data_IF_136190258277
#
_entry.id   IF_136190258277
#
_cell.length_a   1.000
_cell.length_b   1.000
_cell.length_c   1.000
_cell.angle_alpha   90.00
_cell.angle_beta   90.00
_cell.angle_gamma   90.00
#
_symmetry.space_group_name_H-M   'P 1'
#
loop_
_entity.id
_entity.type
_entity.pdbx_description
1 polymer ?
#
# COMPACT_ATOMS: atom_id res chain seq x y z
N UNK A 1 2.47 18.19 -40.45
CA UNK A 1 2.46 18.45 -39.15
C UNK A 1 3.28 17.49 -38.82
N UNK A 2 3.86 18.01 -37.52
CA UNK A 2 5.26 17.96 -36.90
C UNK A 2 5.12 16.67 -35.67
N UNK A 3 5.90 15.87 -35.62
CA UNK A 3 5.79 14.92 -34.51
C UNK A 3 6.71 14.77 -33.73
N UNK A 4 6.42 16.43 -33.06
CA UNK A 4 7.20 16.96 -31.77
C UNK A 4 6.35 16.45 -30.69
N UNK A 5 5.18 16.40 -30.61
CA UNK A 5 4.27 16.24 -29.45
C UNK A 5 4.70 15.07 -28.51
N UNK A 6 5.35 13.86 -29.17
CA UNK A 6 5.14 12.81 -28.53
C UNK A 6 6.32 12.57 -27.37
N UNK A 7 7.01 13.75 -27.26
CA UNK A 7 7.95 13.66 -26.27
C UNK A 7 7.65 13.92 -25.09
N UNK A 8 6.96 14.52 -24.58
CA UNK A 8 6.19 15.30 -23.22
C UNK A 8 5.81 14.57 -22.68
N UNK A 9 5.15 13.38 -22.99
CA UNK A 9 4.65 12.62 -21.78
C UNK A 9 5.74 11.42 -21.26
N UNK A 10 6.71 11.22 -22.35
CA UNK A 10 7.69 10.25 -21.51
C UNK A 10 8.57 10.84 -20.70
N UNK A 11 8.69 11.90 -20.42
CA UNK A 11 9.81 12.98 -19.57
C UNK A 11 9.02 12.94 -18.28
N UNK A 12 7.72 12.83 -18.03
CA UNK A 12 7.18 13.21 -16.91
C UNK A 12 7.22 11.59 -15.96
N UNK A 13 6.90 10.78 -16.39
CA UNK A 13 6.92 9.33 -15.87
C UNK A 13 8.40 8.77 -15.61
N UNK A 14 9.48 9.51 -15.63
CA UNK A 14 10.52 9.23 -15.75
C UNK A 14 11.30 9.97 -14.66
N UNK A 15 10.59 10.15 -13.84
CA UNK A 15 10.92 11.49 -12.47
C UNK A 15 10.65 10.90 -11.71
N UNK A 16 9.81 10.01 -11.36
CA UNK A 16 9.73 9.24 -10.00
C UNK A 16 11.52 8.53 -9.84
N UNK A 17 11.18 8.77 -8.19
CA UNK A 17 12.46 8.29 -7.29
C UNK A 17 12.17 6.75 -7.11
N UNK A 18 13.22 5.87 -7.16
CA UNK A 18 13.30 4.81 -6.19
C UNK A 18 14.34 4.53 -5.34
N UNK A 19 13.70 4.49 -4.09
CA UNK A 19 14.21 4.08 -3.24
C UNK A 19 14.33 3.25 -1.96
N UNK A 20 15.33 2.34 -2.19
CA UNK A 20 14.52 1.23 -0.98
C UNK A 20 13.78 0.28 -1.77
N UNK A 21 12.89 0.08 -1.13
CA UNK A 21 11.32 -0.33 -1.34
C UNK A 21 10.17 0.65 -1.90
N UNK A 22 10.38 1.82 -1.97
CA UNK A 22 9.80 2.43 -2.18
C UNK A 22 9.93 3.22 -3.58
N UNK A 23 8.94 3.65 -4.57
CA UNK A 23 8.34 4.05 -5.35
C UNK A 23 7.75 6.09 -4.94
N UNK A 24 8.32 6.63 -5.28
CA UNK A 24 8.16 8.08 -4.87
C UNK A 24 8.02 9.60 -5.82
N UNK A 25 7.05 10.33 -5.75
CA UNK A 25 7.17 11.55 -6.14
C UNK A 25 6.10 12.47 -5.45
N UNK A 26 6.38 14.11 -6.43
CA UNK A 26 5.58 14.91 -6.32
C UNK A 26 4.07 14.50 -6.86
N UNK A 27 3.12 14.24 -6.01
CA UNK A 27 1.72 13.96 -6.50
C UNK A 27 1.05 14.54 -7.87
N UNK A 28 0.83 15.13 -7.93
CA UNK A 28 0.75 16.42 -8.97
C UNK A 28 1.38 16.74 -10.21
N UNK A 29 3.02 16.58 -10.16
CA UNK A 29 4.04 16.36 -11.04
C UNK A 29 4.73 15.32 -11.65
N UNK A 30 5.22 14.32 -10.68
CA UNK A 30 5.86 12.83 -10.91
C UNK A 30 5.17 11.87 -11.14
N UNK A 31 4.29 11.19 -10.08
CA UNK A 31 3.54 10.10 -9.43
C UNK A 31 2.11 10.29 -10.16
N UNK A 32 2.04 10.57 -11.40
CA UNK A 32 0.92 10.39 -12.29
C UNK A 32 -0.16 9.37 -12.31
N UNK A 33 -0.82 9.03 -12.43
CA UNK A 33 -1.65 8.14 -12.46
C UNK A 33 -0.91 6.81 -13.58
N UNK A 34 -0.44 7.79 -14.59
CA UNK A 34 -0.01 6.95 -15.86
C UNK A 34 1.90 6.55 -14.77
N UNK A 35 1.95 7.00 -14.53
CA UNK A 35 3.09 6.32 -13.84
C UNK A 35 2.91 5.40 -12.63
N UNK A 36 2.16 4.90 -11.92
CA UNK A 36 1.65 4.33 -10.92
C UNK A 36 0.81 3.13 -12.26
N UNK A 37 0.30 3.16 -12.93
CA UNK A 37 0.28 2.19 -13.72
C UNK A 37 1.60 1.87 -14.69
N UNK A 38 2.36 2.34 -14.44
CA UNK A 38 3.65 1.89 -15.42
C UNK A 38 4.30 0.80 -14.33
N UNK A 39 4.50 1.36 -13.24
CA UNK A 39 5.17 0.76 -11.87
C UNK A 39 3.88 -0.46 -11.23
N UNK A 40 2.64 -0.53 -11.74
CA UNK A 40 1.74 -1.77 -11.18
C UNK A 40 2.68 -2.69 -12.25
N UNK A 41 2.61 -2.08 -13.75
CA UNK A 41 3.04 -3.01 -14.85
C UNK A 41 4.24 -3.87 -14.69
N UNK A 42 5.43 -2.70 -14.11
CA UNK A 42 6.86 -3.25 -14.00
C UNK A 42 6.78 -4.28 -12.90
N UNK A 43 5.93 -3.74 -11.95
CA UNK A 43 6.06 -5.13 -10.60
C UNK A 43 5.56 -6.20 -11.43
N UNK A 44 4.29 -6.73 -11.68
CA UNK A 44 3.39 -7.61 -12.50
C UNK A 44 4.07 -8.50 -13.37
N UNK A 45 4.99 -7.96 -14.26
CA UNK A 45 5.98 -8.39 -15.25
C UNK A 45 7.18 -9.51 -14.65
N UNK A 46 7.18 -9.39 -13.24
CA UNK A 46 7.90 -10.58 -12.47
C UNK A 46 7.63 -11.38 -12.28
N UNK A 47 6.05 -11.81 -12.12
CA UNK A 47 5.37 -12.99 -11.59
C UNK A 47 5.35 -13.68 -12.95
N UNK A 48 5.58 -15.11 -12.42
CA UNK A 48 5.08 -16.08 -13.50
C UNK A 48 3.37 -16.66 -13.03
N UNK A 49 2.88 -16.85 -14.28
CA UNK A 49 1.30 -16.58 -14.33
C UNK A 49 1.44 -18.37 -14.27
N UNK A 50 0.09 -18.30 -13.42
CA UNK A 50 -1.07 -17.49 -12.65
C UNK A 50 -0.12 -16.97 -11.54
N UNK A 51 -0.80 -15.94 -11.28
CA UNK A 51 -0.64 -15.16 -10.13
C UNK A 51 -1.67 -14.19 -9.82
N UNK A 52 -1.75 -13.54 -8.50
CA UNK A 52 -2.58 -12.62 -8.12
C UNK A 52 -1.30 -11.37 -7.39
N UNK A 53 -1.89 -10.12 -7.03
CA UNK A 53 -0.90 -9.33 -6.45
C UNK A 53 -2.13 -8.12 -5.59
N UNK A 54 -1.98 -7.89 -4.64
CA UNK A 54 -2.34 -7.27 -4.38
C UNK A 54 -2.29 -5.65 -3.87
N UNK A 55 -3.55 -5.11 -4.11
CA UNK A 55 -2.80 -3.44 -4.09
C UNK A 55 -4.39 -2.66 -2.84
N UNK A 56 -3.91 -1.56 -1.83
CA UNK A 56 -4.32 -0.70 -1.36
C UNK A 56 -3.63 0.75 -1.13
N UNK A 57 -4.97 1.49 -0.48
CA UNK A 57 -4.17 2.50 -0.08
C UNK A 57 -4.82 3.06 1.16
N UNK A 58 -4.17 4.52 1.16
CA UNK A 58 -4.04 5.07 2.55
C UNK A 58 -5.56 5.56 3.14
N UNK A 59 -6.46 6.13 1.81
CA UNK A 59 -7.34 6.46 1.80
C UNK A 59 -7.56 8.00 1.40
N UNK A 60 -6.78 8.68 1.26
CA UNK A 60 -6.71 10.00 0.72
C UNK A 60 -7.07 10.05 -0.59
N UNK A 61 -7.60 10.95 -1.47
CA UNK A 61 -8.10 10.75 -2.29
C UNK A 61 -7.39 10.16 -3.64
N UNK A 62 -5.93 11.26 -3.58
CA UNK A 62 -5.20 10.95 -4.74
C UNK A 62 -4.40 9.56 -4.55
N UNK A 63 -4.33 8.72 -3.40
CA UNK A 63 -4.23 7.60 -3.32
C UNK A 63 -5.28 6.56 -3.60
N UNK A 64 -6.70 6.83 -3.57
CA UNK A 64 -7.50 5.95 -4.61
C UNK A 64 -7.29 6.36 -5.58
N UNK A 65 -7.06 7.32 -6.66
CA UNK A 65 -7.02 7.35 -7.87
C UNK A 65 -5.38 6.97 -8.20
N UNK A 66 -4.03 6.55 -7.46
CA UNK A 66 -3.19 5.87 -7.88
C UNK A 66 -3.49 4.41 -7.81
N UNK A 67 -4.15 4.08 -6.69
CA UNK A 67 -4.61 2.60 -6.34
C UNK A 67 -5.47 2.37 -7.73
N UNK A 68 -6.25 2.63 -8.36
CA UNK A 68 -6.75 2.07 -9.07
C UNK A 68 -5.88 2.36 -10.55
N UNK A 69 -4.98 2.88 -10.96
CA UNK A 69 -3.77 3.13 -11.80
C UNK A 69 -2.84 1.62 -11.76
N UNK A 70 -2.62 1.59 -10.25
CA UNK A 70 -1.81 0.42 -10.03
C UNK A 70 -2.63 -0.87 -10.70
N UNK A 71 -4.38 -0.74 -10.23
CA UNK A 71 -5.05 -2.20 -10.21
C UNK A 71 -4.64 -2.37 -11.94
N UNK A 72 -4.92 -1.45 -12.65
CA UNK A 72 -4.90 -1.78 -14.07
C UNK A 72 -3.69 -2.42 -14.58
N UNK A 73 -2.75 -1.38 -14.36
CA UNK A 73 -1.30 -1.82 -14.78
C UNK A 73 -0.80 -3.44 -14.37
N UNK A 74 -1.34 -3.72 -12.96
CA UNK A 74 -1.16 -5.30 -13.12
C UNK A 74 -2.38 -5.81 -13.92
N UNK A 75 -2.94 -5.97 -13.64
CA UNK A 75 -3.98 -6.65 -14.34
C UNK A 75 -3.96 -6.64 -16.14
N UNK A 76 -2.89 -5.22 -16.82
CA UNK A 76 -2.79 -5.33 -18.33
C UNK A 76 -1.76 -6.66 -18.59
N UNK A 77 -0.86 -6.79 -17.16
CA UNK A 77 0.48 -7.89 -17.63
C UNK A 77 -0.11 -9.34 -17.39
N UNK A 78 -1.61 -9.75 -17.51
CA UNK A 78 -2.13 -11.06 -16.77
C UNK A 78 -2.06 -11.58 -15.63
N UNK A 79 -1.71 -10.58 -14.58
CA UNK A 79 -1.77 -10.92 -13.11
C UNK A 79 -3.06 -10.17 -12.39
N UNK A 80 -4.25 -11.64 -11.64
CA UNK A 80 -4.90 -11.11 -11.14
C UNK A 80 -4.58 -9.78 -9.99
N UNK A 81 -5.55 -8.63 -9.78
CA UNK A 81 -5.13 -7.48 -9.40
C UNK A 81 -6.61 -7.73 -8.02
N UNK A 82 -6.09 -7.87 -7.09
CA UNK A 82 -6.64 -7.60 -5.61
C UNK A 82 -6.87 -6.17 -5.28
N UNK A 83 -7.95 -5.52 -5.14
CA UNK A 83 -8.24 -4.20 -4.83
C UNK A 83 -8.87 -4.63 -2.53
N UNK A 84 -7.55 -4.51 -2.03
CA UNK A 84 -8.23 -4.18 -0.72
C UNK A 84 -8.45 -2.85 -0.39
N UNK A 85 -9.58 -2.94 0.44
CA UNK A 85 -9.89 -1.71 1.24
C UNK A 85 -8.73 -0.77 2.30
N UNK A 86 -9.18 0.44 2.38
CA UNK A 86 -8.09 1.24 2.89
C UNK A 86 -8.10 0.68 4.45
N UNK A 87 -6.37 0.34 4.61
CA UNK A 87 -6.14 -0.11 5.97
C UNK A 87 -4.87 0.62 5.96
N UNK A 88 -4.56 0.14 7.38
CA UNK A 88 -2.58 0.38 7.80
C UNK A 88 -2.03 -0.28 6.96
N UNK A 89 -0.60 -0.08 6.73
CA UNK A 89 0.06 -0.82 6.14
C UNK A 89 0.57 -1.93 6.93
N UNK A 90 0.89 -2.08 7.95
CA UNK A 90 0.89 -3.06 8.63
C UNK A 90 -0.05 -4.26 8.09
N UNK A 91 -1.64 -3.79 8.28
CA UNK A 91 -2.65 -4.61 8.06
C UNK A 91 -2.64 -5.46 6.70
N UNK A 92 -2.24 -4.40 6.02
CA UNK A 92 -2.16 -4.52 4.11
C UNK A 92 -0.93 -5.85 3.88
N UNK A 93 -0.01 -5.61 4.51
CA UNK A 93 1.47 -6.46 4.79
C UNK A 93 1.14 -7.94 5.85
N UNK A 94 0.02 -7.88 6.34
CA UNK A 94 -0.42 -9.48 7.00
C UNK A 94 -1.25 -10.11 5.71
N UNK A 95 -2.10 -8.80 5.18
CA UNK A 95 -3.07 -9.40 3.92
C UNK A 95 -2.74 -10.05 2.88
N UNK A 96 -1.12 -9.10 2.06
CA UNK A 96 -0.26 -9.94 1.13
C UNK A 96 0.12 -11.56 1.43
N UNK A 97 0.42 -12.05 3.33
CA UNK A 97 1.14 -12.94 3.24
C UNK A 97 0.21 -14.01 3.58
N UNK A 98 -0.98 -13.95 3.98
CA UNK A 98 -2.28 -14.56 4.03
C UNK A 98 -3.12 -15.19 3.23
N UNK A 99 -3.64 -13.49 1.75
CA UNK A 99 -3.91 -14.59 0.51
C UNK A 99 -3.42 -15.17 -0.39
N UNK A 100 -1.96 -15.33 -0.11
CA UNK A 100 -1.35 -16.15 -1.01
C UNK A 100 -0.99 -15.14 -2.61
N UNK A 101 -0.75 -14.08 -2.42
CA UNK A 101 -0.88 -13.55 -3.47
C UNK A 101 1.06 -13.15 -3.37
N UNK A 102 1.20 -13.21 -4.91
CA UNK A 102 2.62 -13.09 -5.28
C UNK A 102 3.44 -11.63 -4.57
N UNK A 103 2.49 -10.47 -4.19
CA UNK A 103 3.23 -9.47 -3.81
C UNK A 103 2.14 -8.82 -3.40
N UNK A 104 2.37 -7.29 -2.83
CA UNK A 104 1.85 -5.88 -3.27
C UNK A 104 2.18 -4.72 -3.43
N UNK A 105 1.09 -4.03 -3.77
CA UNK A 105 1.65 -2.55 -3.46
C UNK A 105 0.60 -1.84 -2.83
N UNK A 106 0.93 -0.91 -1.59
CA UNK A 106 0.58 -0.14 -0.76
C UNK A 106 0.55 1.35 -1.14
N UNK A 107 -0.12 1.88 -1.78
CA UNK A 107 -0.25 3.63 -2.28
C UNK A 107 -0.50 4.32 -1.05
N UNK A 108 0.48 5.52 -0.34
CA UNK A 108 0.59 6.06 0.69
C UNK A 108 0.26 7.68 0.05
N UNK A 109 0.04 8.68 0.58
CA UNK A 109 0.35 10.04 0.41
C UNK A 109 0.63 11.03 1.41
N UNK A 110 1.98 11.56 1.75
CA UNK A 110 2.23 12.33 2.67
C UNK A 110 1.92 13.83 2.65
N UNK A 111 0.44 14.18 2.03
CA UNK A 111 0.28 15.84 1.89
C UNK A 111 1.05 15.66 0.20
N UNK A 112 2.35 16.08 -0.24
CA UNK A 112 2.97 16.48 -1.44
C UNK A 112 3.22 15.61 -2.01
N UNK A 113 3.79 14.26 -1.50
CA UNK A 113 4.44 12.85 -1.93
C UNK A 113 2.98 12.30 -1.82
N UNK A 114 3.48 11.66 -3.21
CA UNK A 114 2.88 10.05 -2.82
C UNK A 114 3.84 9.02 -3.21
N UNK A 115 3.79 7.77 -2.43
CA UNK A 115 4.64 6.60 -2.57
C UNK A 115 4.01 6.06 -2.48
N UNK A 116 4.77 4.41 -3.20
CA UNK A 116 4.42 3.18 -3.59
C UNK A 116 5.32 2.02 -2.91
N UNK A 117 4.73 1.73 -1.76
CA UNK A 117 5.53 0.87 -0.94
C UNK A 117 4.96 -0.48 -1.70
N UNK A 118 6.20 -1.54 -2.07
CA UNK A 118 5.97 -2.88 -2.29
C UNK A 118 6.59 -3.59 -1.88
N UNK A 119 6.05 -4.83 -1.87
CA UNK A 119 5.76 -6.07 -0.80
C UNK A 119 6.49 -7.05 -1.48
N UNK A 120 6.99 -8.12 -1.38
CA UNK A 120 6.89 -9.50 -1.54
C UNK A 120 6.08 -10.49 -1.20
N UNK A 121 5.48 -11.86 -1.59
CA UNK A 121 4.63 -12.77 -1.23
C UNK A 121 4.36 -12.91 0.77
N UNK A 122 5.92 -12.68 0.77
CA UNK A 122 5.50 -12.67 2.33
C UNK A 122 5.45 -11.66 3.35
N UNK A 123 5.06 -10.42 2.27
CA UNK A 123 4.26 -8.91 2.88
C UNK A 123 5.71 -8.53 3.28
N UNK A 124 6.57 -9.10 3.29
CA UNK A 124 7.54 -8.01 3.68
C UNK A 124 8.07 -6.68 2.44
N UNK A 125 9.15 -5.99 2.79
CA UNK A 125 9.52 -4.63 1.68
C UNK A 125 10.13 -5.51 1.01
N UNK A 126 10.33 -5.15 -0.70
CA UNK A 126 10.78 -5.92 -1.76
C UNK A 126 12.47 -5.42 -1.67
N UNK A 127 13.35 -6.79 -1.86
CA UNK A 127 14.53 -6.87 -1.56
C UNK A 127 15.21 -5.72 -2.95
N UNK A 128 16.24 -5.46 -2.17
CA UNK A 128 16.75 -3.91 -3.53
C UNK A 128 17.19 -4.91 -5.08
N UNK A 129 17.50 -5.80 -4.72
CA UNK A 129 17.66 -6.66 -6.32
C UNK A 129 16.53 -6.74 -7.24
N UNK A 130 15.38 -7.10 -6.33
CA UNK A 130 13.82 -7.09 -6.99
C UNK A 130 13.47 -5.38 -7.28
N UNK A 131 13.32 -4.81 -6.65
CA UNK A 131 13.42 -3.43 -6.59
C UNK A 131 14.08 -2.85 -8.12
N UNK A 132 15.30 -3.00 -7.85
CA UNK A 132 15.82 -2.95 -9.65
C UNK A 132 15.89 -3.57 -10.70
N UNK A 133 14.90 -4.82 -10.60
CA UNK A 133 14.05 -5.50 -11.35
C UNK A 133 12.65 -4.99 -11.74
N UNK A 134 12.59 -4.15 -11.18
CA UNK A 134 10.89 -3.22 -11.12
C UNK A 134 11.46 -1.89 -12.17
N UNK A 135 12.33 -1.17 -11.38
CA UNK A 135 13.15 -0.02 -11.98
C UNK A 135 13.52 0.12 -13.83
N UNK A 136 14.02 -1.50 -13.61
CA UNK A 136 14.44 -1.42 -15.23
C UNK A 136 13.21 -2.13 -15.86
N UNK A 137 11.98 -2.41 -15.83
CA UNK A 137 10.76 -2.60 -16.36
C UNK A 137 10.06 -1.47 -16.32
N UNK A 138 9.75 -0.59 -15.54
CA UNK A 138 9.39 0.64 -15.27
C UNK A 138 10.66 1.73 -16.31
N UNK A 139 11.77 1.68 -16.47
CA UNK A 139 12.49 2.50 -16.97
C UNK A 139 12.28 2.24 -18.79
N UNK A 140 12.38 0.66 -19.00
CA UNK A 140 13.17 0.07 -20.48
C UNK A 140 12.26 -0.71 -20.92
N UNK A 141 11.28 -1.34 -20.21
CA UNK A 141 10.15 -2.30 -20.26
C UNK A 141 9.27 -1.79 -21.34
N UNK A 142 9.19 -2.51 -22.13
CA UNK A 142 8.51 -2.63 -23.05
C UNK A 142 6.92 -3.25 -22.58
N UNK A 143 6.27 -2.66 -22.00
CA UNK A 143 4.97 -3.03 -21.40
C UNK A 143 4.00 -3.00 -22.25
N UNK A 144 4.00 -4.46 -22.78
CA UNK A 144 2.86 -5.05 -23.90
C UNK A 144 1.71 -5.42 -23.45
N UNK A 145 0.89 -4.70 -23.48
CA UNK A 145 -0.83 -5.00 -22.94
C UNK A 145 -1.25 -6.68 -23.42
N UNK A 146 -0.98 -7.37 -22.28
CA UNK A 146 -1.70 -8.69 -22.82
C UNK A 146 -3.03 -8.83 -23.72
N UNK A 147 -3.35 -9.86 -24.40
CA UNK A 147 -4.50 -9.82 -25.45
C UNK A 147 -5.59 -9.97 -24.27
N UNK A 148 -6.64 -9.62 -24.76
CA UNK A 148 -7.86 -9.82 -23.83
C UNK A 148 -8.56 -10.76 -23.34
N UNK A 149 -8.01 -11.86 -23.58
CA UNK A 149 -8.35 -13.35 -23.45
C UNK A 149 -7.47 -13.56 -21.93
N UNK A 150 -5.92 -12.83 -22.02
CA UNK A 150 -5.22 -12.98 -21.04
C UNK A 150 -5.04 -12.18 -20.12
N UNK A 151 -5.45 -11.14 -19.60
CA UNK A 151 -5.68 -10.11 -18.61
C UNK A 151 -6.24 -11.01 -17.81
N UNK A 152 -5.57 -10.27 -16.43
CA UNK A 152 -5.77 -10.33 -15.14
C UNK A 152 -7.41 -9.76 -14.31
N UNK A 153 -7.91 -10.30 -13.24
CA UNK A 153 -9.04 -10.10 -12.73
C UNK A 153 -8.95 -9.18 -11.95
N UNK A 154 -9.76 -7.85 -12.56
CA UNK A 154 -9.73 -7.11 -10.99
C UNK A 154 -10.80 -7.51 -10.06
N UNK A 155 -10.05 -7.99 -9.11
CA UNK A 155 -10.98 -8.39 -7.81
C UNK A 155 -11.30 -7.43 -6.42
N UNK A 156 -11.89 -7.72 -5.15
CA UNK A 156 -11.61 -7.11 -4.38
C UNK A 156 -11.56 -8.25 -3.21
N UNK A 157 -10.95 -7.67 -2.16
CA UNK A 157 -10.48 -8.31 -1.05
C UNK A 157 -11.04 -7.49 0.39
N UNK A 158 -12.01 -8.06 1.08
CA UNK A 158 -12.47 -7.99 1.96
C UNK A 158 -12.61 -8.60 3.48
N UNK A 159 -12.88 -7.82 4.60
CA UNK A 159 -12.68 -8.85 6.35
C UNK A 159 -11.01 -8.89 6.26
N UNK A 160 -10.42 -8.30 5.84
CA UNK A 160 -8.90 -8.13 6.19
C UNK A 160 -8.52 -7.81 7.25
N UNK A 161 -9.13 -6.53 7.47
CA UNK A 161 -8.90 -5.97 8.69
C UNK A 161 -9.27 -6.41 9.93
N UNK A 162 -10.75 -7.20 10.15
CA UNK A 162 -10.86 -8.06 10.84
C UNK A 162 -9.72 -9.07 11.60
N UNK A 163 -9.98 -9.83 10.37
CA UNK A 163 -8.51 -10.62 10.77
C UNK A 163 -7.28 -10.67 11.05
N UNK A 164 -7.05 -9.24 10.67
CA UNK A 164 -5.34 -8.41 11.39
C UNK A 164 -5.78 -8.48 12.89
N UNK A 165 -6.92 -7.56 13.30
CA UNK A 165 -7.66 -7.94 14.38
C UNK A 165 -7.78 -8.54 15.30
N UNK A 166 -8.23 -9.98 14.98
CA UNK A 166 -7.92 -11.33 15.44
C UNK A 166 -6.28 -11.34 15.91
N UNK A 167 -5.61 -11.38 14.81
CA UNK A 167 -3.97 -11.87 14.87
C UNK A 167 -3.94 -11.10 16.01
N UNK A 168 -3.94 -9.78 16.38
CA UNK A 168 -3.04 -8.99 17.03
C UNK A 168 -3.48 -9.12 18.70
N UNK A 169 -5.11 -9.53 18.81
CA UNK A 169 -5.10 -10.06 20.48
C UNK A 169 -4.92 -11.37 20.53
N UNK A 170 -4.51 -12.35 19.38
CA UNK A 170 -3.82 -13.75 19.89
C UNK A 170 -2.90 -13.14 20.47
N UNK A 171 -1.75 -12.41 19.84
CA UNK A 171 -0.25 -11.94 20.33
C UNK A 171 -0.40 -11.18 21.54
N UNK A 172 -1.25 -10.93 22.10
CA UNK A 172 -1.15 -10.12 23.43
C UNK A 172 -1.43 -11.23 24.44
N UNK A 173 -0.70 -10.82 25.35
CA UNK A 173 -0.59 -11.95 26.68
C UNK A 173 -1.51 -11.43 27.55
N UNK A 174 -2.50 -12.54 28.08
CA UNK A 174 -3.79 -12.61 28.95
C UNK A 174 -2.98 -11.58 30.45
N UNK A 175 -2.17 -11.55 30.39
CA UNK A 175 -1.04 -10.66 31.79
C UNK A 175 -1.61 -9.32 31.67
N UNK A 176 -1.37 -8.70 30.29
CA UNK A 176 -1.33 -6.75 29.43
C UNK A 176 -3.22 -6.81 29.86
N UNK A 177 -4.12 -7.76 29.96
CA UNK A 177 -5.34 -7.27 30.20
C UNK A 177 -6.07 -7.01 31.61
N UNK A 178 -5.15 -6.73 32.93
CA UNK A 178 -5.11 -6.72 33.47
C UNK A 178 -5.37 -4.84 34.02
N UNK A 179 -6.63 -4.83 34.09
CA UNK A 179 -7.35 -3.95 34.49
C UNK A 179 -6.74 -2.30 34.89
N UNK A 180 -6.39 -1.56 33.77
CA UNK A 180 -6.02 -0.49 33.75
C UNK A 180 -6.85 0.64 33.70
N UNK A 181 -7.92 0.85 34.68
CA UNK A 181 -8.53 2.29 34.72
C UNK A 181 -8.03 3.91 33.44
N UNK A 182 -7.16 3.40 32.83
CA UNK A 182 -6.16 4.56 32.84
C UNK A 182 -6.97 4.78 31.67
N UNK A 183 -7.05 5.97 30.55
CA UNK A 183 -7.74 6.39 29.49
C UNK A 183 -6.22 6.62 29.17
N UNK A 184 -5.95 5.88 27.80
CA UNK A 184 -4.51 6.08 26.43
C UNK A 184 -5.32 7.04 25.62
N UNK A 185 -4.03 8.09 25.37
CA UNK A 185 -4.57 9.45 23.97
C UNK A 185 -4.20 8.32 23.10
N UNK A 186 -4.60 8.31 22.00
CA UNK A 186 -3.68 7.80 20.20
C UNK A 186 -4.01 8.62 19.23
N UNK A 187 -2.65 9.54 18.86
CA UNK A 187 -2.57 10.53 18.00
C UNK A 187 -1.54 9.20 17.22
N UNK A 188 -2.37 8.70 15.72
CA UNK A 188 -2.27 8.22 14.67
C UNK A 188 -2.98 8.50 13.25
N UNK A 189 -2.28 7.80 12.21
CA UNK A 189 -3.26 8.48 11.14
C UNK A 189 -4.36 7.57 11.32
N UNK A 190 -5.29 8.21 10.25
CA UNK A 190 -6.70 7.56 10.79
C UNK A 190 -6.74 5.69 10.68
N UNK A 191 -6.40 4.99 9.66
CA UNK A 191 -6.49 3.60 9.74
C UNK A 191 -6.22 3.00 10.68
N UNK A 192 -4.41 3.21 11.38
CA UNK A 192 -3.90 2.49 12.01
C UNK A 192 -4.22 2.62 13.32
N UNK A 193 -5.01 3.92 13.86
CA UNK A 193 -5.57 4.53 14.79
C UNK A 193 -6.66 3.64 15.17
N UNK A 194 -7.43 3.33 13.79
CA UNK A 194 -8.87 2.56 14.39
C UNK A 194 -8.47 1.17 14.44
N UNK A 195 -7.36 0.52 13.99
CA UNK A 195 -7.16 -0.66 14.42
C UNK A 195 -6.58 -0.67 15.60
N UNK A 196 -5.69 0.13 16.35
CA UNK A 196 -5.12 -0.17 17.79
C UNK A 196 -6.04 0.09 18.55
N UNK A 197 -7.08 1.32 18.15
CA UNK A 197 -8.02 1.31 19.02
C UNK A 197 -9.23 0.26 19.06
N UNK A 198 -9.73 -0.45 18.59
CA UNK A 198 -10.64 -1.48 18.63
C UNK A 198 -9.81 -2.70 18.96
N UNK A 199 -8.46 -2.48 19.03
CA UNK A 199 -7.71 -3.74 19.84
C UNK A 199 -7.68 -3.43 21.25
N UNK A 200 -7.57 -2.24 21.64
CA UNK A 200 -7.01 -1.77 22.88
C UNK A 200 -8.77 -1.71 23.86
N UNK A 201 -9.60 -1.40 23.23
CA UNK A 201 -11.09 -1.33 23.46
C UNK A 201 -11.82 -2.57 23.90
N UNK A 202 -11.38 -3.59 22.87
CA UNK A 202 -11.12 -5.06 23.38
C UNK A 202 -10.84 -5.86 24.25
N UNK A 203 -9.26 -5.34 24.72
CA UNK A 203 -8.81 -5.45 25.67
C UNK A 203 -8.91 -4.63 27.07
N UNK A 204 -10.46 -3.63 27.23
CA UNK A 204 -10.66 -3.28 28.41
C UNK A 204 -10.37 -2.15 28.56
N UNK A 205 -9.34 -1.43 27.63
CA UNK A 205 -8.56 -0.12 27.87
C UNK A 205 -9.78 0.97 27.64
N UNK A 206 -9.62 2.01 28.07
CA UNK A 206 -10.00 3.28 27.41
C UNK A 206 -9.37 3.88 26.34
N UNK A 207 -9.85 4.61 25.66
CA UNK A 207 -9.34 4.89 24.44
C UNK A 207 -9.78 6.27 23.93
N UNK A 208 -9.30 7.78 23.88
CA UNK A 208 -9.36 8.75 23.49
C UNK A 208 -8.66 8.52 21.90
N UNK A 209 -8.90 9.14 21.23
CA UNK A 209 -8.32 9.59 19.92
C UNK A 209 -8.61 11.15 19.18
N UNK A 210 -6.93 11.22 19.20
CA UNK A 210 -6.53 12.61 18.51
C UNK A 210 -6.71 12.58 17.55
N UNK A 211 -7.51 13.24 16.65
CA UNK A 211 -7.16 13.78 14.94
C UNK A 211 -5.61 13.91 15.13
N UNK A 212 -4.90 13.42 14.86
CA UNK A 212 -3.55 14.27 14.49
C UNK A 212 -3.66 14.62 13.05
N UNK A 213 -3.80 16.30 12.93
CA UNK A 213 -3.65 16.80 12.03
C UNK A 213 -2.03 16.77 11.88
N UNK A 214 -1.42 16.47 10.76
CA UNK A 214 -0.17 16.62 10.19
C UNK A 214 0.62 15.35 10.98
N UNK A 215 0.60 14.10 10.49
CA UNK A 215 2.29 13.33 10.54
C UNK A 215 3.06 12.86 11.54
N UNK A 216 2.62 12.78 12.85
CA UNK A 216 3.47 13.23 13.96
C UNK A 216 3.38 11.69 14.59
N UNK A 217 4.77 11.09 15.10
CA UNK A 217 4.72 9.78 15.93
C UNK A 217 3.77 9.68 16.67
N UNK A 218 3.35 8.66 17.20
CA UNK A 218 2.54 8.76 18.78
C UNK A 218 3.34 8.70 19.53
N UNK A 219 2.48 10.20 20.43
CA UNK A 219 2.85 10.66 21.59
C UNK A 219 2.20 9.78 22.68
N UNK A 220 3.31 9.23 23.27
CA UNK A 220 3.10 8.81 24.87
C UNK A 220 3.12 9.83 25.73
N UNK A 221 2.06 9.98 26.27
CA UNK A 221 2.17 10.94 26.96
C UNK A 221 3.00 10.26 28.67
N UNK A 222 3.91 10.92 29.33
CA UNK A 222 4.23 10.02 30.42
C UNK A 222 3.47 10.51 31.80
N UNK A 223 2.97 11.56 31.35
CA UNK A 223 2.89 12.81 32.66
C UNK A 223 1.31 11.99 33.17
N UNK A 224 0.79 10.63 33.57
CA UNK A 224 -0.23 10.55 33.82
C UNK A 224 0.38 8.98 34.91
N UNK A 225 1.12 9.47 36.12
CA UNK A 225 1.22 8.48 36.61
C UNK A 225 0.46 9.19 38.15
#
# INVERSE_FOLDING_TARGET
MSCKDNIVWGSTARRVEFDGCIVHGYADEQMTPEAALRVGAAFASRFALPAKAAVCASGEPISVVLKYAVLAGIASQGVDAEAVNAASMSAFSYTVRKTGCAGGIYVNNNGRNAELVLFDENGIELSPDAMRSVRAGFLFGEQKPTLDAELGIIGNLNGLEEAYEQRLLCGIWREMMLNNKRTLRIGAPEQSGRVISRVLLRLGWNVERSCAENGLSPVFDENTI
#
